data_IF_704379245393
#
_entry.id   IF_704379245393
#
_cell.length_a   1.000
_cell.length_b   1.000
_cell.length_c   1.000
_cell.angle_alpha   90.00
_cell.angle_beta   90.00
_cell.angle_gamma   90.00
#
_symmetry.space_group_name_H-M   'P 1'
#
loop_
_entity.id
_entity.type
_entity.pdbx_description
1 polymer ?
#
# COMPACT_ATOMS: atom_id res chain seq x y z
N UNK A 1 -13.68 -2.05 21.33
CA UNK A 1 -12.19 -3.06 21.17
C UNK A 1 -11.45 -2.11 22.09
N UNK A 2 -10.43 -3.09 22.84
CA UNK A 2 -9.98 -3.05 23.43
C UNK A 2 -8.62 -2.24 22.46
N UNK A 3 -7.45 -1.49 22.97
CA UNK A 3 -6.53 -0.92 22.19
C UNK A 3 -5.52 -1.96 22.49
N UNK A 4 -4.71 -2.52 21.41
CA UNK A 4 -4.08 -3.66 21.33
C UNK A 4 -2.93 -2.94 21.79
N UNK A 5 -1.96 -3.92 22.98
CA UNK A 5 -0.39 -3.53 23.55
C UNK A 5 0.50 -2.99 22.05
N UNK A 6 1.41 -2.27 22.28
CA UNK A 6 2.38 -2.05 21.08
C UNK A 6 3.23 -3.34 21.38
N UNK A 7 3.04 -4.24 22.13
CA UNK A 7 3.65 -5.38 21.98
C UNK A 7 3.24 -6.34 21.44
N UNK A 8 1.58 -6.53 21.23
CA UNK A 8 0.52 -7.34 20.09
C UNK A 8 0.92 -7.11 18.99
N UNK A 9 1.08 -5.97 19.01
CA UNK A 9 0.89 -4.91 17.40
C UNK A 9 2.29 -5.55 16.88
N UNK A 10 3.79 -5.53 17.61
CA UNK A 10 4.72 -5.78 17.11
C UNK A 10 5.34 -7.18 17.04
N UNK A 11 4.72 -8.29 18.11
CA UNK A 11 4.42 -9.58 17.72
C UNK A 11 3.55 -9.93 16.29
N UNK A 12 2.43 -9.16 16.15
CA UNK A 12 1.89 -9.50 15.09
C UNK A 12 2.59 -9.25 13.75
N UNK A 13 3.24 -7.89 13.44
CA UNK A 13 3.93 -7.38 11.95
C UNK A 13 4.72 -8.32 12.19
N UNK A 14 6.15 -8.94 13.06
CA UNK A 14 6.97 -9.68 12.90
C UNK A 14 6.23 -11.20 12.38
N UNK A 15 5.30 -11.86 12.66
CA UNK A 15 4.73 -12.54 12.59
C UNK A 15 3.83 -12.88 10.69
N UNK A 16 3.49 -12.07 10.79
CA UNK A 16 3.04 -11.34 9.12
C UNK A 16 4.35 -11.22 8.15
N UNK A 17 5.04 -10.62 8.83
CA UNK A 17 6.44 -10.40 8.20
C UNK A 17 6.89 -12.03 7.57
N UNK A 18 6.89 -12.54 8.92
CA UNK A 18 7.68 -14.33 8.29
C UNK A 18 6.40 -14.81 7.36
N UNK A 19 5.30 -14.62 7.65
CA UNK A 19 4.14 -15.44 6.53
C UNK A 19 5.16 -14.97 5.26
N UNK A 20 4.87 -13.26 4.76
CA UNK A 20 5.38 -13.18 3.22
C UNK A 20 6.52 -13.54 3.05
N UNK A 21 7.71 -13.55 3.71
CA UNK A 21 8.66 -14.28 3.50
C UNK A 21 9.21 -15.42 2.37
N UNK A 22 8.36 -16.46 2.50
CA UNK A 22 7.83 -17.20 1.43
C UNK A 22 7.08 -17.54 0.81
N UNK A 23 5.53 -16.35 0.60
CA UNK A 23 4.94 -15.82 0.08
C UNK A 23 3.86 -17.20 -0.57
N UNK A 24 2.83 -17.45 0.58
CA UNK A 24 1.98 -18.26 0.43
C UNK A 24 1.32 -18.87 -0.72
N UNK A 25 1.59 -19.79 -1.31
CA UNK A 25 1.24 -20.57 -2.48
C UNK A 25 -0.33 -20.53 -2.53
N UNK A 26 -1.58 -20.56 -1.14
CA UNK A 26 -2.50 -20.71 -1.56
C UNK A 26 -3.32 -18.75 -1.33
N UNK A 27 -4.15 -18.72 -2.04
CA UNK A 27 -4.79 -17.60 -2.29
C UNK A 27 -5.21 -17.10 -0.79
N UNK A 28 -6.30 -18.22 -0.38
CA UNK A 28 -6.99 -17.96 1.18
C UNK A 28 -6.14 -17.39 1.97
N UNK A 29 -5.19 -17.85 1.88
CA UNK A 29 -3.93 -18.05 3.03
C UNK A 29 -2.89 -16.51 3.03
N UNK A 30 -3.06 -16.28 1.69
CA UNK A 30 -2.26 -15.08 1.46
C UNK A 30 -3.47 -13.35 2.03
N UNK A 31 -4.66 -14.13 1.27
CA UNK A 31 -5.66 -12.56 1.56
C UNK A 31 -6.15 -12.64 3.44
N UNK A 32 -5.94 -13.84 3.82
CA UNK A 32 -5.98 -14.07 5.31
C UNK A 32 -5.03 -12.64 6.17
N UNK A 33 -3.46 -12.94 5.12
CA UNK A 33 -2.12 -12.64 5.81
C UNK A 33 -2.84 -11.14 5.69
N UNK A 34 -3.29 -10.49 4.18
CA UNK A 34 -2.98 -9.10 4.12
C UNK A 34 -4.34 -8.51 4.45
N UNK A 35 -4.93 -9.14 5.16
CA UNK A 35 -6.32 -8.44 5.98
C UNK A 35 -5.75 -8.36 7.27
N UNK A 36 -4.51 -8.88 7.52
CA UNK A 36 -4.05 -9.26 8.53
C UNK A 36 -3.53 -8.07 9.31
N UNK A 37 -2.75 -7.42 8.36
CA UNK A 37 -1.79 -6.23 8.00
C UNK A 37 -2.68 -4.52 8.56
N UNK A 38 -4.39 -4.76 8.69
CA UNK A 38 -4.83 -4.24 8.67
C UNK A 38 -4.37 -3.34 10.31
N UNK A 39 -3.76 -3.96 11.23
CA UNK A 39 -2.50 -3.50 12.36
C UNK A 39 -1.28 -2.51 12.47
N UNK A 40 -1.85 -1.90 10.82
CA UNK A 40 -0.69 -1.08 10.38
C UNK A 40 -1.59 0.87 10.27
N UNK A 41 -2.64 0.58 10.40
CA UNK A 41 -3.52 1.52 10.76
C UNK A 41 -3.26 1.79 12.28
N UNK A 42 -3.00 1.10 13.13
CA UNK A 42 -2.81 1.58 14.42
C UNK A 42 -1.51 2.03 14.85
N UNK A 43 -0.32 2.35 13.86
CA UNK A 43 1.14 3.07 13.81
C UNK A 43 0.97 4.34 13.50
N UNK A 44 1.27 4.98 14.52
CA UNK A 44 1.59 6.35 13.90
C UNK A 44 2.65 6.93 13.58
N UNK A 45 3.31 8.17 12.50
CA UNK A 45 4.71 8.39 11.96
C UNK A 45 5.24 8.65 12.76
N UNK A 46 4.90 9.09 14.41
CA UNK A 46 5.80 9.20 15.71
C UNK A 46 5.86 7.67 16.17
N UNK A 47 5.79 6.72 15.89
CA UNK A 47 6.29 5.81 16.51
C UNK A 47 6.60 4.27 15.89
N UNK A 48 7.08 4.85 14.25
CA UNK A 48 7.87 4.12 13.59
C UNK A 48 9.24 3.91 14.19
N UNK A 49 10.03 4.66 14.66
CA UNK A 49 11.40 4.00 14.95
C UNK A 49 10.99 3.05 16.12
N UNK A 50 9.93 2.75 17.09
CA UNK A 50 9.94 1.96 17.84
C UNK A 50 9.31 0.69 17.47
N UNK A 51 8.74 0.63 16.20
CA UNK A 51 8.27 -0.42 15.38
C UNK A 51 8.72 -0.61 14.42
N UNK A 52 10.04 -0.16 13.97
CA UNK A 52 10.67 -0.42 12.48
C UNK A 52 11.28 -1.84 12.15
N UNK A 53 11.76 -2.67 13.89
CA UNK A 53 12.84 -3.98 13.68
C UNK A 53 11.34 -4.73 13.42
N UNK A 54 9.83 -4.62 13.55
CA UNK A 54 9.00 -5.76 13.61
C UNK A 54 8.37 -5.30 12.23
N UNK A 55 8.32 -3.79 11.79
CA UNK A 55 7.94 -3.64 10.54
C UNK A 55 8.64 -4.21 8.89
N UNK A 56 10.25 -3.84 9.44
CA UNK A 56 10.99 -4.04 8.43
C UNK A 56 10.87 -5.40 7.63
N UNK A 57 10.43 -6.46 7.67
CA UNK A 57 10.53 -7.64 7.46
C UNK A 57 8.86 -7.79 6.57
N UNK A 58 8.25 -7.02 6.79
CA UNK A 58 6.45 -7.10 6.75
C UNK A 58 7.10 -5.62 5.12
N UNK A 59 7.20 -4.64 5.78
CA UNK A 59 7.32 -3.62 4.44
C UNK A 59 8.37 -4.62 3.12
N UNK A 60 9.39 -5.07 3.75
CA UNK A 60 10.23 -5.30 2.68
C UNK A 60 9.98 -6.83 1.93
N UNK A 61 8.97 -7.59 2.16
CA UNK A 61 8.01 -8.53 1.45
C UNK A 61 6.82 -8.01 0.77
N UNK A 62 6.10 -6.74 1.25
CA UNK A 62 5.18 -6.69 1.08
C UNK A 62 5.48 -5.62 -0.69
N UNK A 63 7.04 -5.57 -0.30
CA UNK A 63 7.47 -4.85 -1.56
C UNK A 63 7.99 -5.45 -2.66
N UNK A 64 7.99 -6.57 -2.40
CA UNK A 64 8.73 -7.64 -3.98
C UNK A 64 7.42 -8.28 -5.07
N UNK A 65 8.21 -8.27 -6.14
CA UNK A 65 8.10 -7.95 -7.56
C UNK A 65 6.97 -8.96 -8.05
N UNK A 66 6.93 -10.27 -7.43
CA UNK A 66 6.32 -11.28 -7.15
C UNK A 66 4.84 -10.96 -6.60
N UNK A 67 4.48 -10.14 -5.42
CA UNK A 67 3.49 -10.09 -4.88
C UNK A 67 2.39 -8.55 -5.39
N UNK A 68 3.98 -7.95 -6.05
CA UNK A 68 3.27 -6.36 -7.08
C UNK A 68 2.33 -6.99 -8.29
N UNK A 69 3.13 -7.69 -8.83
CA UNK A 69 2.31 -8.45 -10.06
C UNK A 69 1.39 -9.52 -9.52
N UNK A 70 0.66 -9.55 -8.80
CA UNK A 70 0.01 -10.96 -8.77
C UNK A 70 -1.78 -10.29 -9.61
N UNK A 71 -1.83 -11.33 -10.07
CA UNK A 71 -3.45 -11.09 -10.94
C UNK A 71 -4.63 -10.68 -10.49
N UNK A 72 -4.73 -11.75 -9.39
CA UNK A 72 -5.84 -11.24 -8.08
C UNK A 72 -6.26 -10.10 -7.85
N UNK A 73 -7.41 -9.61 -8.29
CA UNK A 73 -7.85 -8.02 -7.96
C UNK A 73 -8.03 -7.46 -6.56
N UNK A 74 -8.58 -9.37 -5.58
CA UNK A 74 -8.26 -8.55 -4.25
C UNK A 74 -7.16 -8.80 -3.33
N UNK A 75 -6.06 -9.44 -3.98
CA UNK A 75 -4.59 -9.80 -3.40
C UNK A 75 -4.17 -7.70 -3.90
N UNK A 76 -4.88 -7.42 -4.72
CA UNK A 76 -3.91 -6.05 -5.30
C UNK A 76 -4.70 -5.22 -4.86
N UNK A 77 -5.72 -5.26 -4.09
CA UNK A 77 -6.67 -4.21 -3.32
C UNK A 77 -6.18 -4.12 -1.73
N UNK A 78 -6.06 -5.53 -1.33
CA UNK A 78 -5.05 -5.20 -0.02
C UNK A 78 -4.13 -4.87 0.21
N UNK A 79 -2.89 -5.17 -0.88
CA UNK A 79 -1.75 -4.66 -1.50
C UNK A 79 -1.29 -3.34 -1.26
N UNK A 80 -2.47 -2.81 -1.84
CA UNK A 80 -2.43 -1.06 -1.85
C UNK A 80 -3.20 -0.80 -0.69
N UNK A 81 -3.79 -1.29 0.21
CA UNK A 81 -4.11 -0.78 0.96
C UNK A 81 -2.57 -0.31 2.41
N UNK A 82 -2.01 -1.61 2.34
CA UNK A 82 -1.28 -1.82 2.99
C UNK A 82 0.33 -0.95 3.16
N UNK A 83 0.14 -0.76 1.47
CA UNK A 83 1.39 0.07 0.90
C UNK A 83 1.06 1.38 1.76
N UNK A 84 0.14 2.12 1.05
CA UNK A 84 -0.37 3.09 1.49
C UNK A 84 -0.37 3.22 2.97
N UNK A 85 -0.78 2.29 3.78
CA UNK A 85 -0.49 2.69 5.35
C UNK A 85 1.03 2.55 5.39
N UNK A 86 1.91 1.42 4.95
CA UNK A 86 3.45 1.57 4.67
C UNK A 86 3.63 3.08 5.13
N UNK A 87 3.20 3.79 3.73
CA UNK A 87 3.83 4.63 3.24
C UNK A 87 3.65 6.23 4.26
N UNK A 88 2.16 5.77 4.78
CA UNK A 88 1.45 6.93 5.68
C UNK A 88 2.73 6.94 6.81
N UNK A 89 3.30 5.64 7.22
CA UNK A 89 4.14 5.52 8.61
C UNK A 89 5.84 6.13 8.17
N UNK A 90 5.68 5.51 6.95
CA UNK A 90 7.69 5.66 6.66
C UNK A 90 7.96 7.24 5.75
N UNK A 91 6.60 7.48 5.40
CA UNK A 91 7.10 8.93 4.81
C UNK A 91 7.74 9.80 6.05
N UNK A 92 8.42 11.18 5.12
CA UNK A 92 9.26 11.18 4.03
C UNK A 92 10.23 10.34 3.49
N UNK A 93 10.47 9.23 4.39
CA UNK A 93 12.02 8.60 4.35
C UNK A 93 11.23 7.41 3.60
N UNK A 94 11.04 6.75 2.47
CA UNK A 94 10.28 5.21 2.00
C UNK A 94 11.71 4.65 1.79
N UNK A 95 11.99 3.51 2.32
CA UNK A 95 13.40 2.71 2.25
C UNK A 95 13.27 2.48 1.10
N UNK A 96 12.82 2.06 -0.10
CA UNK A 96 12.60 1.54 -1.26
C UNK A 96 13.30 2.33 -2.45
N UNK A 97 14.16 1.30 -3.47
CA UNK A 97 14.66 1.86 -4.81
C UNK A 97 14.06 2.54 -5.67
N UNK A 98 14.31 3.32 -6.49
CA UNK A 98 13.82 4.13 -7.22
C UNK A 98 12.74 2.96 -8.33
N UNK A 99 13.44 1.72 -8.82
CA UNK A 99 12.76 0.63 -9.66
C UNK A 99 11.35 0.25 -8.78
N UNK A 100 11.76 -0.70 -7.62
CA UNK A 100 10.47 -0.86 -6.51
C UNK A 100 9.61 -0.08 -6.21
N UNK A 101 9.76 1.06 -6.09
CA UNK A 101 8.95 2.55 -6.05
C UNK A 101 7.90 3.04 -7.30
N UNK A 102 8.93 2.71 -9.02
CA UNK A 102 7.98 2.99 -9.76
C UNK A 102 6.67 1.97 -10.15
N UNK A 103 7.06 0.47 -9.71
CA UNK A 103 6.38 -0.80 -9.66
C UNK A 103 5.12 -0.31 -8.55
N UNK A 104 5.48 -0.03 -7.70
CA UNK A 104 4.26 0.56 -6.16
C UNK A 104 3.35 1.00 -7.00
N UNK A 105 4.26 2.62 -7.59
CA UNK A 105 3.52 3.37 -8.07
C UNK A 105 2.68 3.47 -9.49
N UNK A 106 3.14 2.33 -10.06
CA UNK A 106 2.07 1.24 -11.18
C UNK A 106 1.07 0.42 -11.02
N UNK A 107 1.44 -0.15 -9.78
CA UNK A 107 -0.20 -0.93 -9.02
C UNK A 107 -1.07 0.12 -8.64
N UNK A 108 -0.45 1.09 -8.11
CA UNK A 108 -1.71 2.23 -7.62
C UNK A 108 -2.18 2.86 -8.37
N UNK A 109 -1.77 3.39 -9.41
CA UNK A 109 -2.45 4.12 -11.05
C UNK A 109 -2.94 2.79 -11.25
N UNK A 110 -2.62 1.71 -11.12
CA UNK A 110 -3.71 0.61 -12.22
C UNK A 110 -4.58 0.60 -11.62
N UNK A 111 -4.80 0.61 -10.23
CA UNK A 111 -6.23 0.73 -9.74
C UNK A 111 -7.16 1.42 -9.75
N UNK A 112 -6.93 2.50 -10.46
CA UNK A 112 -7.67 3.37 -10.86
C UNK A 112 -7.99 3.37 -12.31
N UNK A 113 -7.47 2.94 -13.38
CA UNK A 113 -7.55 3.16 -14.67
C UNK A 113 -9.13 2.94 -15.01
N UNK A 114 -9.83 2.10 -14.43
CA UNK A 114 -11.29 1.82 -14.39
C UNK A 114 -12.29 2.64 -13.38
N UNK A 115 -11.73 3.59 -12.49
CA UNK A 115 -12.62 4.67 -11.49
C UNK A 115 -13.50 4.75 -12.68
N UNK A 116 -14.09 5.63 -13.67
CA UNK A 116 -14.72 5.80 -14.77
C UNK A 116 -16.24 5.05 -14.98
N UNK A 117 -15.82 3.79 -14.43
CA UNK A 117 -16.69 2.49 -14.40
C UNK A 117 -17.94 2.42 -12.72
N UNK A 118 -18.71 3.33 -13.14
CA UNK A 118 -19.13 3.66 -11.45
C UNK A 118 -19.71 2.56 -11.04
N UNK A 119 -20.65 1.20 -12.25
CA UNK A 119 -20.90 0.14 -12.20
C UNK A 119 -20.16 -1.07 -11.45
N UNK A 120 -19.20 -0.96 -11.40
CA UNK A 120 -17.97 -1.86 -11.39
C UNK A 120 -18.17 -1.90 -9.39
N UNK A 121 -18.49 -3.39 -9.61
CA UNK A 121 -18.10 -4.03 -7.58
C UNK A 121 -17.39 -3.27 -6.92
N UNK A 122 -16.74 -2.37 -7.30
CA UNK A 122 -15.13 -2.56 -6.76
C UNK A 122 -15.04 -1.00 -6.73
N UNK A 123 -15.98 0.05 -7.10
CA UNK A 123 -15.87 0.88 -7.50
C UNK A 123 -15.83 2.13 -5.94
N UNK A 124 -16.35 1.18 -5.23
CA UNK A 124 -16.52 2.22 -3.61
C UNK A 124 -15.29 2.09 -3.05
N UNK A 125 -14.93 1.12 -3.56
CA UNK A 125 -13.36 0.39 -2.54
C UNK A 125 -12.18 1.39 -3.26
N UNK A 126 -12.27 1.55 -4.58
CA UNK A 126 -11.32 2.20 -5.23
C UNK A 126 -11.14 4.15 -4.96
N UNK A 127 -12.24 4.42 -4.94
CA UNK A 127 -12.56 5.76 -4.55
C UNK A 127 -12.23 6.17 -3.01
N UNK A 128 -12.69 5.00 -1.87
CA UNK A 128 -11.63 5.09 -0.59
C UNK A 128 -10.48 4.73 -0.67
N UNK A 129 -10.02 4.29 -1.57
CA UNK A 129 -8.59 4.05 -1.44
C UNK A 129 -7.19 5.35 -2.15
N UNK A 130 -8.33 6.38 -3.18
CA UNK A 130 -8.07 7.30 -3.70
C UNK A 130 -8.02 8.74 -2.66
N UNK A 131 -8.75 8.19 -1.79
CA UNK A 131 -9.38 9.14 -1.03
C UNK A 131 -8.49 9.43 0.70
N UNK A 132 -7.88 8.22 0.85
CA UNK A 132 -6.71 8.10 1.67
C UNK A 132 -5.45 8.59 0.77
N UNK A 133 -4.62 8.14 -0.18
CA UNK A 133 -3.55 8.60 -1.03
C UNK A 133 -3.84 9.74 -1.04
N UNK A 134 -4.80 10.71 -1.57
CA UNK A 134 -4.77 11.76 -1.01
C UNK A 134 -4.69 13.05 -0.03
N UNK A 135 -5.07 12.71 1.17
CA UNK A 135 -4.68 12.91 2.17
C UNK A 135 -3.49 12.72 2.65
N UNK A 136 -2.18 11.74 2.44
CA UNK A 136 -1.29 11.55 3.32
C UNK A 136 -0.34 11.88 1.83
N UNK A 137 -0.39 12.54 1.20
CA UNK A 137 0.32 13.52 0.18
C UNK A 137 1.68 12.71 -0.54
N UNK A 138 1.27 11.80 -0.52
CA UNK A 138 2.38 10.21 -0.76
C UNK A 138 3.05 10.62 -2.26
N UNK A 139 2.39 11.49 -3.47
CA UNK A 139 2.92 11.77 -4.48
C UNK A 139 3.21 13.38 -4.40
N UNK A 140 3.38 13.57 -3.63
CA UNK A 140 4.17 15.26 -3.64
C UNK A 140 5.71 15.60 -3.35
N UNK A 141 5.97 15.07 -4.73
CA UNK A 141 7.72 15.68 -4.53
C UNK A 141 7.84 17.37 -5.22
N UNK A 142 8.11 17.75 -4.28
CA UNK A 142 8.44 19.31 -4.19
C UNK A 142 6.78 19.89 -4.71
N UNK A 143 6.22 19.50 -3.97
CA UNK A 143 4.70 19.84 -3.91
C UNK A 143 3.97 19.96 -6.02
N UNK A 144 4.86 18.77 -6.02
CA UNK A 144 4.00 18.12 -7.78
C UNK A 144 3.69 16.89 -7.84
N UNK A 145 2.64 16.38 -7.83
CA UNK A 145 2.01 15.35 -8.17
C UNK A 145 2.75 14.70 -9.75
N UNK A 146 3.61 13.72 -9.42
CA UNK A 146 4.67 13.24 -10.86
C UNK A 146 3.04 12.06 -11.65
N UNK A 147 2.09 12.52 -11.56
CA UNK A 147 1.27 12.12 -12.77
C UNK A 147 1.70 12.32 -14.36
N UNK A 148 2.48 11.54 -14.87
CA UNK A 148 2.56 11.52 -16.54
C UNK A 148 0.80 10.50 -16.52
N UNK A 149 -0.05 10.83 -17.09
CA UNK A 149 -1.02 10.50 -17.66
C UNK A 149 -0.51 10.38 -18.65
N UNK A 150 -0.56 8.91 -19.44
CA UNK A 150 -0.11 8.09 -20.62
C UNK A 150 -1.50 8.73 -21.52
N UNK A 151 -2.07 9.83 -21.51
CA UNK A 151 -3.33 10.06 -22.60
C UNK A 151 -2.72 10.61 -23.96
N UNK A 152 -2.98 9.25 -24.81
CA UNK A 152 -2.45 9.68 -26.19
C UNK A 152 -3.51 10.81 -26.93
N UNK A 153 -3.94 11.81 -25.94
CA UNK A 153 -4.75 12.80 -26.65
C UNK A 153 -3.68 14.26 -25.38
N UNK A 154 -3.58 15.44 -25.80
CA UNK A 154 -2.92 16.60 -25.64
C UNK A 154 -2.72 16.48 -24.48
N UNK A 155 -1.65 16.97 -23.01
CA UNK A 155 -1.24 17.33 -22.17
C UNK A 155 -2.91 18.90 -21.79
N UNK A 156 -3.17 17.62 -20.88
CA UNK A 156 -4.38 18.33 -20.19
C UNK A 156 -4.04 18.81 -18.71
N UNK A 157 -2.97 19.97 -18.46
CA UNK A 157 -2.24 20.45 -17.01
C UNK A 157 -3.82 20.60 -16.10
N UNK A 158 -3.73 19.35 -15.24
CA UNK A 158 -4.56 19.17 -14.46
C UNK A 158 -3.88 19.69 -13.11
N UNK A 159 -4.09 20.80 -12.76
CA UNK A 159 -3.54 21.01 -11.60
C UNK A 159 -4.79 20.92 -10.71
N UNK A 160 -4.55 20.29 -9.59
CA UNK A 160 -5.23 20.16 -8.11
C UNK A 160 -4.53 21.05 -7.09
#
# INVERSE_FOLDING_TARGET
>A
MGLASDRDVKAKLYRLGRWLEFTPHEKSVLLNTLEETSCLSLIEQSDYDSMSAAMDPLVTHLARSGLLRHDEVDVRHFLITDINEVTRITTPSLPNDDTTMKEIYELMIGNFQKLWDTTNPHFDKRVKILGNMAKEKHFVHDGKIPLRAATGFGVCDCVL
#
